data_IF_642913683878
#
_entry.id   IF_642913683878
#
_cell.length_a   1.000
_cell.length_b   1.000
_cell.length_c   1.000
_cell.angle_alpha   90.00
_cell.angle_beta   90.00
_cell.angle_gamma   90.00
#
_symmetry.space_group_name_H-M   'P 1'
#
loop_
_entity.id
_entity.type
_entity.pdbx_description
1 polymer ?
#
# COMPACT_ATOMS: atom_id res chain seq x y z
N UNK A 1 -4.18 47.11 -10.41
CA UNK A 1 -2.66 46.73 -9.82
C UNK A 1 -2.97 45.16 -9.15
N UNK A 2 -3.72 44.92 -7.88
CA UNK A 2 -3.75 43.66 -6.81
C UNK A 2 -4.65 43.29 -7.10
N UNK A 3 -5.64 43.43 -8.15
CA UNK A 3 -6.50 42.81 -9.06
C UNK A 3 -5.96 42.07 -10.45
N UNK A 4 -5.53 42.41 -11.24
CA UNK A 4 -4.78 42.15 -12.17
C UNK A 4 -3.42 41.09 -11.82
N UNK A 5 -2.84 41.23 -10.74
CA UNK A 5 -1.58 40.06 -9.94
C UNK A 5 -2.97 39.24 -9.40
N UNK A 6 -3.91 39.29 -8.86
CA UNK A 6 -4.16 38.02 -8.37
C UNK A 6 -4.98 37.11 -9.92
N UNK A 7 -5.27 38.23 -10.53
CA UNK A 7 -6.04 37.29 -12.22
C UNK A 7 -4.56 36.62 -12.70
N UNK A 8 -3.35 37.18 -12.70
CA UNK A 8 -2.66 36.66 -13.42
C UNK A 8 -2.05 35.67 -12.56
N UNK A 9 -2.09 35.36 -11.33
CA UNK A 9 -1.81 33.90 -10.18
C UNK A 9 -2.85 32.95 -10.59
N UNK A 10 -4.22 33.60 -10.73
CA UNK A 10 -5.19 32.36 -10.98
C UNK A 10 -5.28 31.85 -12.24
N UNK A 11 -4.58 32.37 -13.40
CA UNK A 11 -4.30 32.08 -14.80
C UNK A 11 -3.05 31.28 -15.00
N UNK A 12 -2.44 31.08 -14.20
CA UNK A 12 -1.00 30.41 -14.16
C UNK A 12 -0.96 29.05 -12.69
N UNK A 13 -2.43 28.95 -12.13
CA UNK A 13 -2.57 27.53 -11.49
C UNK A 13 -2.44 26.33 -12.09
N UNK A 14 -1.24 24.97 -11.93
CA UNK A 14 -1.69 23.93 -12.91
C UNK A 14 -2.94 23.45 -12.57
N UNK A 15 -3.93 22.96 -13.36
CA UNK A 15 -4.66 22.03 -13.16
C UNK A 15 -3.83 20.50 -12.01
N UNK A 16 -4.51 19.63 -11.15
CA UNK A 16 -3.64 18.79 -10.88
C UNK A 16 -5.13 18.24 -10.90
N UNK A 17 -5.04 16.89 -11.00
CA UNK A 17 -6.65 16.06 -11.59
C UNK A 17 -6.11 14.43 -10.58
N UNK A 18 -6.75 13.88 -10.60
CA UNK A 18 -6.87 12.34 -9.97
C UNK A 18 -6.92 11.33 -11.50
N UNK A 19 -5.85 10.75 -12.11
CA UNK A 19 -6.17 10.19 -13.01
C UNK A 19 -6.62 8.31 -13.08
N UNK A 20 -6.02 7.77 -11.53
CA UNK A 20 -6.23 6.58 -11.39
C UNK A 20 -6.25 6.33 -9.72
N UNK A 21 -7.17 5.43 -9.23
CA UNK A 21 -7.54 4.80 -7.57
C UNK A 21 -7.01 3.53 -7.73
N UNK A 22 -6.34 2.95 -7.05
CA UNK A 22 -6.15 1.74 -6.40
C UNK A 22 -6.60 1.49 -4.67
N UNK A 23 -7.04 0.49 -4.20
CA UNK A 23 -7.72 0.45 -2.77
C UNK A 23 -7.36 -1.44 -2.73
N UNK A 24 -6.54 -1.29 -1.31
CA UNK A 24 -6.86 -2.39 -0.37
C UNK A 24 -7.08 -2.38 0.65
N UNK A 25 -8.53 -2.40 1.16
CA UNK A 25 -9.09 -2.29 2.27
C UNK A 25 -9.63 -3.17 3.12
N UNK A 26 -10.11 -3.46 4.55
CA UNK A 26 -10.83 -4.33 4.58
C UNK A 26 -12.85 -3.93 4.75
N UNK A 27 -12.98 -3.35 3.64
CA UNK A 27 -14.11 -3.37 2.67
C UNK A 27 -14.15 -3.90 1.88
N UNK A 28 -12.91 -4.50 0.82
CA UNK A 28 -12.56 -5.04 -0.56
C UNK A 28 -11.09 -4.94 -0.62
N UNK A 29 -10.83 -5.63 -1.52
CA UNK A 29 -9.75 -5.64 -2.60
C UNK A 29 -10.31 -4.84 -3.81
N UNK A 30 -9.25 -3.97 -4.33
CA UNK A 30 -9.81 -3.20 -4.92
C UNK A 30 -11.12 -2.58 -5.48
N UNK A 31 -10.39 -1.04 -6.02
CA UNK A 31 -11.47 -0.14 -6.24
C UNK A 31 -12.99 -1.02 -6.09
N UNK A 32 -13.01 -1.00 -6.89
CA UNK A 32 -15.01 -1.23 -7.52
C UNK A 32 -15.73 -2.49 -6.56
N UNK A 33 -14.55 -3.60 -5.61
CA UNK A 33 -15.12 -4.31 -4.43
C UNK A 33 -15.41 -3.60 -3.23
N UNK A 34 -14.41 -2.47 -3.30
CA UNK A 34 -14.73 -1.73 -1.78
C UNK A 34 -15.47 -0.69 -1.97
N UNK A 35 -15.20 0.61 -3.32
CA UNK A 35 -16.77 1.29 -3.37
C UNK A 35 -17.94 0.51 -3.00
N UNK A 36 -18.44 -0.85 -3.52
CA UNK A 36 -19.40 -1.55 -3.98
C UNK A 36 -20.09 -1.64 -2.25
N UNK A 37 -19.13 -2.21 -1.47
CA UNK A 37 -19.21 -2.37 0.38
C UNK A 37 -19.23 -1.53 0.86
N UNK A 38 -18.64 0.31 0.59
CA UNK A 38 -19.17 1.20 0.99
C UNK A 38 -20.19 1.58 0.66
N UNK A 39 -21.04 1.60 -0.11
CA UNK A 39 -21.91 2.30 -0.58
C UNK A 39 -23.09 1.65 -0.31
N UNK A 40 -23.12 -0.14 -0.04
CA UNK A 40 -23.70 -0.84 0.61
C UNK A 40 -24.20 -0.76 1.98
N UNK A 41 -23.06 0.17 2.87
CA UNK A 41 -22.82 0.32 3.88
C UNK A 41 -22.20 -0.93 4.73
N UNK A 42 -21.62 -1.68 4.03
CA UNK A 42 -20.84 -2.85 4.62
C UNK A 42 -20.03 -2.23 5.34
N UNK A 43 -19.53 -2.73 6.53
CA UNK A 43 -18.75 -2.73 8.09
C UNK A 43 -17.35 -3.61 7.77
N UNK A 44 -16.02 -2.69 7.26
CA UNK A 44 -14.93 -4.07 7.38
C UNK A 44 -14.68 -4.25 8.60
N UNK A 45 -15.00 -3.52 9.88
CA UNK A 45 -14.57 -3.87 10.94
C UNK A 45 -15.22 -5.05 11.91
N UNK A 46 -14.64 -6.14 11.95
CA UNK A 46 -14.88 -7.68 12.36
C UNK A 46 -14.36 -7.96 13.47
N UNK A 47 -14.56 -9.26 14.31
CA UNK A 47 -13.37 -9.70 15.22
C UNK A 47 -12.52 -10.39 14.87
N UNK A 48 -10.95 -9.80 15.54
CA UNK A 48 -9.69 -9.76 15.26
C UNK A 48 -9.56 -11.82 14.65
N UNK A 49 -8.99 -12.36 14.26
CA UNK A 49 -8.88 -13.01 13.75
C UNK A 49 -7.16 -13.71 13.12
N UNK A 50 -6.29 -12.86 13.38
CA UNK A 50 -4.27 -12.83 12.69
C UNK A 50 -4.02 -13.35 13.88
N UNK A 51 -4.37 -12.89 15.29
CA UNK A 51 -4.09 -13.13 16.92
C UNK A 51 -5.29 -13.55 17.86
N UNK A 52 -4.73 -14.62 18.87
CA UNK A 52 -5.58 -14.29 19.66
C UNK A 52 -6.07 -13.10 20.71
N UNK A 53 -7.40 -12.04 20.64
CA UNK A 53 -7.58 -11.03 21.08
C UNK A 53 -7.87 -11.35 22.34
N UNK A 54 -8.02 -12.11 23.43
CA UNK A 54 -9.11 -12.63 24.21
C UNK A 54 -8.25 -11.98 25.53
N UNK A 55 -7.33 -11.30 25.77
CA UNK A 55 -6.23 -10.27 26.44
C UNK A 55 -6.57 -9.22 26.06
N UNK A 56 -7.07 -8.26 25.23
CA UNK A 56 -6.91 -7.06 24.77
C UNK A 56 -8.49 -6.47 24.93
N UNK A 57 -8.42 -5.44 25.33
CA UNK A 57 -9.75 -5.10 25.77
C UNK A 57 -10.64 -4.42 24.54
N UNK A 58 -9.74 -4.45 23.60
CA UNK A 58 -10.80 -3.84 22.28
C UNK A 58 -10.25 -4.96 21.28
N UNK A 59 -10.96 -5.90 20.81
CA UNK A 59 -10.98 -7.09 19.91
C UNK A 59 -11.52 -7.74 18.37
N UNK A 60 -11.68 -6.00 17.96
CA UNK A 60 -12.31 -5.80 16.73
C UNK A 60 -11.10 -4.93 16.17
N UNK A 61 -11.17 -5.39 14.72
CA UNK A 61 -10.47 -4.79 13.82
C UNK A 61 -10.65 -4.79 12.50
N UNK A 62 -10.06 -3.66 11.66
CA UNK A 62 -10.30 -3.65 10.03
C UNK A 62 -9.22 -4.28 9.39
N UNK A 63 -9.60 -6.07 9.59
CA UNK A 63 -8.44 -7.13 8.86
C UNK A 63 -8.80 -6.73 7.55
N UNK A 64 -7.90 -6.64 6.13
CA UNK A 64 -8.17 -7.22 4.84
C UNK A 64 -8.17 -8.72 4.60
N UNK A 65 -8.75 -8.77 3.76
CA UNK A 65 -9.07 -10.69 4.18
C UNK A 65 -8.61 -10.90 2.52
N UNK A 66 -9.30 -12.19 2.45
CA UNK A 66 -8.70 -13.16 0.94
C UNK A 66 -7.85 -12.09 -0.08
N UNK A 67 -6.53 -11.72 1.07
CA UNK A 67 -5.67 -11.00 0.00
C UNK A 67 -5.30 -11.56 -0.90
N UNK A 68 -4.20 -13.01 -0.37
CA UNK A 68 -3.23 -13.70 -0.99
C UNK A 68 -4.07 -14.54 -2.50
N UNK A 69 -5.32 -14.81 -2.12
CA UNK A 69 -6.49 -14.92 -2.96
C UNK A 69 -6.73 -13.50 -4.13
N UNK A 70 -7.03 -12.31 -3.97
CA UNK A 70 -6.75 -11.42 -4.72
C UNK A 70 -5.26 -10.82 -5.64
N UNK A 71 -4.36 -11.52 -4.69
CA UNK A 71 -3.27 -11.47 -5.44
C UNK A 71 -2.82 -12.56 -6.65
N UNK A 72 -3.21 -13.10 -6.15
CA UNK A 72 -3.18 -14.75 -7.05
C UNK A 72 -3.61 -14.38 -8.73
N UNK A 73 -5.15 -14.02 -8.49
CA UNK A 73 -5.81 -13.39 -9.32
C UNK A 73 -5.49 -12.17 -10.15
N UNK A 74 -5.34 -11.35 -9.44
CA UNK A 74 -4.73 -10.02 -10.30
C UNK A 74 -3.18 -10.26 -10.92
N UNK A 75 -2.26 -10.76 -10.08
CA UNK A 75 -0.90 -10.41 -10.48
C UNK A 75 -0.43 -9.47 -10.08
N UNK A 76 -0.92 -8.52 -9.44
CA UNK A 76 -0.26 -7.47 -8.90
C UNK A 76 0.86 -7.21 -8.08
N UNK A 77 1.36 -8.32 -7.38
CA UNK A 77 2.47 -8.37 -6.86
C UNK A 77 3.34 -9.51 -6.97
N UNK A 78 4.28 -9.14 -7.88
CA UNK A 78 5.30 -10.65 -8.55
C UNK A 78 5.53 -11.51 -7.32
N UNK A 79 5.37 -12.87 -7.18
CA UNK A 79 5.35 -13.85 -6.18
C UNK A 79 6.86 -13.81 -5.72
N UNK A 80 7.80 -13.94 -6.67
CA UNK A 80 9.23 -13.56 -6.09
C UNK A 80 9.51 -12.62 -5.18
N UNK A 81 9.37 -11.30 -5.44
CA UNK A 81 9.36 -9.85 -4.90
C UNK A 81 8.24 -10.12 -3.95
N UNK A 82 7.46 -10.64 -3.48
CA UNK A 82 6.31 -10.14 -2.58
C UNK A 82 6.96 -11.42 -0.89
N UNK A 83 7.81 -12.42 -1.19
CA UNK A 83 8.56 -13.15 -0.59
C UNK A 83 9.58 -11.93 0.89
N UNK A 84 9.98 -10.95 -0.10
CA UNK A 84 10.82 -10.26 0.77
C UNK A 84 10.17 -8.38 0.85
N UNK A 85 8.55 -9.03 0.55
CA UNK A 85 8.14 -7.78 1.26
C UNK A 85 7.11 -8.14 2.29
N UNK A 86 7.26 -7.41 3.53
CA UNK A 86 6.08 -6.66 4.67
C UNK A 86 4.89 -6.81 3.89
N UNK A 87 3.52 -6.73 4.44
CA UNK A 87 2.21 -7.16 4.08
C UNK A 87 1.88 -5.40 3.67
N UNK A 88 2.32 -4.34 4.74
CA UNK A 88 1.75 -3.53 4.30
C UNK A 88 2.61 -2.88 2.89
N UNK A 89 3.86 -3.33 2.62
CA UNK A 89 4.45 -2.97 1.28
C UNK A 89 3.61 -3.87 0.49
N UNK A 90 3.72 -4.79 0.38
CA UNK A 90 2.36 -5.51 -0.53
C UNK A 90 1.27 -4.69 -1.02
N UNK A 91 0.37 -4.16 0.11
CA UNK A 91 -1.41 -3.48 -0.01
C UNK A 91 -0.33 -2.18 -0.86
N UNK A 92 0.59 -1.83 -0.38
CA UNK A 92 1.10 -0.40 -0.75
C UNK A 92 1.32 -0.87 -2.56
N UNK A 93 1.90 -2.21 -3.24
CA UNK A 93 2.30 -2.36 -4.34
C UNK A 93 1.00 -2.42 -4.95
N UNK A 94 0.01 -3.35 -4.61
CA UNK A 94 -1.19 -4.32 -5.04
C UNK A 94 -2.28 -2.34 -5.79
N UNK A 95 -2.37 -1.65 -4.83
CA UNK A 95 -3.01 -0.35 -4.99
C UNK A 95 -2.48 0.26 -5.95
N UNK A 96 -1.55 0.83 -6.00
CA UNK A 96 -0.53 1.08 -6.80
C UNK A 96 -0.60 0.59 -8.12
N UNK A 97 -0.25 -0.14 -8.49
CA UNK A 97 -0.36 -0.73 -9.83
C UNK A 97 -1.94 -0.73 -10.06
N UNK A 98 -3.33 -1.12 -9.51
CA UNK A 98 -4.29 -0.60 -9.32
C UNK A 98 -4.59 0.39 -10.12
N UNK A 99 -3.96 1.40 -9.26
CA UNK A 99 -3.92 3.32 -9.45
C UNK A 99 -3.62 3.59 -11.34
N UNK A 100 -2.11 2.70 -11.30
CA UNK A 100 -1.59 2.56 -12.31
C UNK A 100 -2.32 1.97 -14.05
N UNK A 101 -3.31 1.01 -13.95
CA UNK A 101 -3.48 0.54 -14.48
C UNK A 101 -5.17 1.47 -14.80
N UNK A 102 -5.74 1.56 -13.70
CA UNK A 102 -6.65 2.79 -13.95
C UNK A 102 -6.77 3.99 -14.40
N UNK A 103 -5.18 4.72 -14.49
CA UNK A 103 -5.04 5.99 -15.23
C UNK A 103 -4.77 5.72 -16.24
N UNK A 104 -5.00 4.40 -16.93
CA UNK A 104 -5.00 4.51 -18.60
C UNK A 104 -3.51 4.47 -18.85
N UNK A 105 -2.12 4.34 -18.26
CA UNK A 105 -1.29 4.12 -18.45
C UNK A 105 -0.73 2.51 -18.97
N UNK A 106 0.27 3.09 -20.18
CA UNK A 106 0.60 2.09 -20.70
C UNK A 106 1.96 1.97 -20.70
N UNK A 107 2.48 0.57 -21.60
CA UNK A 107 4.18 0.99 -21.79
C UNK A 107 4.15 1.74 -23.16
N UNK A 108 3.01 1.82 -24.21
CA UNK A 108 3.08 2.77 -25.53
C UNK A 108 2.99 4.12 -24.80
N UNK A 109 2.18 4.60 -23.45
CA UNK A 109 1.50 5.65 -23.51
C UNK A 109 1.63 5.86 -21.89
N UNK A 110 2.68 5.94 -21.57
CA UNK A 110 3.52 5.82 -20.17
C UNK A 110 4.08 7.51 -20.00
N UNK A 111 3.67 8.34 -18.81
CA UNK A 111 4.57 9.09 -18.15
C UNK A 111 6.12 9.25 -18.74
N UNK A 112 7.30 10.99 -18.55
CA UNK A 112 7.70 10.51 -18.05
C UNK A 112 8.42 10.29 -16.76
N UNK A 113 9.13 8.87 -16.60
CA UNK A 113 9.22 8.13 -15.56
C UNK A 113 10.30 9.21 -14.82
N UNK A 114 10.93 10.27 -15.31
CA UNK A 114 12.02 10.53 -14.16
C UNK A 114 11.34 11.89 -13.70
N UNK A 115 10.19 12.18 -13.83
CA UNK A 115 9.03 12.91 -13.42
C UNK A 115 7.75 12.26 -12.46
N UNK A 116 7.82 10.94 -12.52
CA UNK A 116 6.78 10.51 -11.65
C UNK A 116 7.57 10.14 -10.21
N UNK A 117 7.43 10.90 -8.85
CA UNK A 117 7.48 10.64 -7.98
C UNK A 117 6.33 9.49 -7.28
N UNK A 118 7.08 8.42 -5.96
CA UNK A 118 6.10 7.86 -5.71
C UNK A 118 5.98 8.26 -4.11
N UNK A 119 4.90 9.21 -3.43
CA UNK A 119 4.96 9.02 -2.15
C UNK A 119 3.77 8.49 -0.93
N UNK A 120 4.26 8.02 -0.14
CA UNK A 120 3.56 7.35 0.52
C UNK A 120 3.76 7.73 2.11
N UNK A 121 1.99 7.62 2.77
CA UNK A 121 2.06 7.99 4.10
C UNK A 121 2.05 6.65 4.96
N UNK A 122 3.24 6.58 5.69
CA UNK A 122 3.24 5.26 6.34
C UNK A 122 3.25 5.65 7.66
N UNK A 123 2.41 4.77 8.74
CA UNK A 123 3.20 5.30 10.53
C UNK A 123 3.86 4.55 10.86
N UNK A 124 4.43 3.12 10.64
CA UNK A 124 4.85 2.49 11.32
C UNK A 124 6.28 0.97 10.51
N UNK A 125 5.74 0.82 9.46
CA UNK A 125 6.14 0.44 8.42
C UNK A 125 5.95 -1.50 9.09
N UNK A 126 7.04 -2.48 8.43
CA UNK A 126 6.73 -3.89 8.67
C UNK A 126 6.35 -4.23 10.28
N UNK A 127 5.19 -4.31 10.81
CA UNK A 127 4.47 -4.83 12.36
C UNK A 127 5.19 -6.13 11.86
N UNK A 128 4.55 -6.79 11.40
CA UNK A 128 4.55 -8.28 11.16
C UNK A 128 6.48 -8.64 11.81
N UNK A 129 6.96 -8.65 10.48
CA UNK A 129 8.37 -8.53 10.33
C UNK A 129 9.25 -8.13 11.45
N UNK A 130 8.67 -7.39 11.91
CA UNK A 130 8.92 -6.74 13.23
C UNK A 130 8.98 -7.54 14.32
N UNK A 131 7.79 -8.20 14.68
CA UNK A 131 6.82 -8.94 16.04
C UNK A 131 8.08 -10.62 15.31
N UNK A 132 7.74 -10.94 14.44
CA UNK A 132 8.61 -12.24 13.85
C UNK A 132 10.09 -12.34 14.36
N UNK A 133 11.01 -10.95 14.06
CA UNK A 133 12.57 -10.82 14.50
C UNK A 133 12.65 -10.49 15.70
N UNK A 134 11.69 -9.93 16.61
CA UNK A 134 11.51 -10.42 18.12
C UNK A 134 11.42 -11.30 18.77
N UNK A 135 10.48 -12.28 18.27
CA UNK A 135 10.07 -13.36 18.30
C UNK A 135 11.40 -14.39 18.25
N UNK A 136 12.17 -14.21 17.13
CA UNK A 136 12.76 -15.05 16.66
C UNK A 136 14.62 -14.92 17.88
N UNK A 137 14.80 -13.42 18.06
CA UNK A 137 15.99 -13.21 18.77
C UNK A 137 15.38 -13.64 20.13
N UNK A 138 14.69 -13.58 20.65
CA UNK A 138 14.65 -14.13 22.11
C UNK A 138 14.44 -15.33 22.29
N UNK A 139 13.70 -16.11 21.34
CA UNK A 139 13.62 -17.89 21.22
C UNK A 139 14.65 -18.57 20.60
N UNK A 140 15.44 -17.78 19.50
CA UNK A 140 16.60 -18.93 18.92
C UNK A 140 17.67 -18.10 18.89
N UNK A 141 17.94 -16.93 19.29
CA UNK A 141 19.15 -15.57 19.16
C UNK A 141 19.69 -15.17 18.43
N UNK A 142 20.52 -13.89 18.37
CA UNK A 142 20.81 -13.09 16.87
C UNK A 142 20.98 -14.02 15.88
N UNK A 143 21.80 -15.09 15.93
CA UNK A 143 22.49 -15.86 14.97
C UNK A 143 21.39 -16.21 13.63
N UNK A 144 19.93 -16.34 14.24
CA UNK A 144 18.31 -16.79 13.31
C UNK A 144 17.96 -15.50 12.79
N UNK A 145 18.35 -14.37 12.62
CA UNK A 145 17.72 -13.40 12.58
C UNK A 145 17.63 -12.87 11.10
N UNK A 146 17.05 -12.82 10.33
CA UNK A 146 16.86 -12.43 8.82
C UNK A 146 17.63 -11.42 8.53
N UNK A 147 18.85 -11.48 7.50
CA UNK A 147 19.43 -10.64 7.21
C UNK A 147 18.81 -9.40 6.62
N UNK A 148 17.43 -9.75 5.96
CA UNK A 148 16.49 -8.58 5.52
C UNK A 148 15.34 -8.25 6.31
N UNK A 149 15.35 -8.29 7.52
CA UNK A 149 14.29 -8.03 8.67
C UNK A 149 14.34 -6.16 8.45
N UNK A 150 15.53 -5.13 8.16
CA UNK A 150 15.60 -4.60 8.30
C UNK A 150 14.93 -3.45 7.32
N UNK A 151 15.19 -4.38 5.63
CA UNK A 151 15.12 -3.90 4.22
C UNK A 151 13.59 -4.35 4.61
N UNK A 152 12.73 -4.90 4.97
CA UNK A 152 11.06 -5.44 4.85
C UNK A 152 10.62 -4.34 5.97
N UNK A 153 11.04 -4.32 6.91
CA UNK A 153 10.41 -3.37 8.03
C UNK A 153 10.45 -1.80 8.25
N UNK A 154 11.44 -1.60 7.65
CA UNK A 154 11.49 -0.03 7.54
C UNK A 154 10.30 0.86 6.43
N UNK A 155 10.12 1.84 7.10
CA UNK A 155 8.57 2.49 6.77
C UNK A 155 8.33 2.94 5.48
N UNK A 156 9.70 3.46 4.75
CA UNK A 156 9.92 4.04 3.40
C UNK A 156 9.76 2.61 2.46
N UNK A 157 10.30 1.13 2.86
CA UNK A 157 10.36 0.27 1.45
C UNK A 157 8.95 0.16 1.05
N UNK A 158 7.71 0.43 1.40
CA UNK A 158 7.06 0.59 0.68
C UNK A 158 6.95 1.17 -0.86
N UNK A 159 7.12 2.90 -0.17
CA UNK A 159 7.54 3.53 -1.41
C UNK A 159 8.05 2.83 -2.45
N UNK A 160 9.65 2.48 -1.53
CA UNK A 160 10.32 1.99 -2.45
C UNK A 160 10.11 0.32 -3.48
N UNK A 161 9.44 0.12 -3.12
CA UNK A 161 8.96 -1.42 -3.81
C UNK A 161 8.16 -0.48 -4.63
N UNK A 162 7.17 0.35 -4.30
CA UNK A 162 5.96 0.78 -5.32
C UNK A 162 7.13 1.56 -6.57
N UNK A 163 8.16 2.24 -6.19
CA UNK A 163 8.89 2.86 -7.13
C UNK A 163 9.92 1.89 -8.29
N UNK A 164 9.84 0.69 -7.40
CA UNK A 164 10.55 -0.43 -8.36
C UNK A 164 9.63 -1.05 -9.23
N UNK A 165 8.28 -1.13 -8.61
CA UNK A 165 7.51 -2.15 -9.42
C UNK A 165 7.27 -1.27 -10.64
N UNK A 166 7.07 0.01 -10.48
CA UNK A 166 5.99 0.99 -11.55
C UNK A 166 6.99 1.87 -12.16
N UNK A 167 8.82 1.45 -12.11
CA UNK A 167 9.78 1.87 -12.67
C UNK A 167 9.83 3.82 -12.95
N UNK A 168 8.94 4.17 -11.84
CA UNK A 168 9.31 5.54 -11.01
C UNK A 168 10.79 5.99 -10.26
N UNK A 169 10.99 6.86 -10.71
CA UNK A 169 12.95 7.34 -10.17
C UNK A 169 12.73 8.45 -9.15
#
# INVERSE_FOLDING_TARGET
MEQEFNKEKEMNMKRVVITGIGMVTPCGNGKDAAWANVKAGACGITRITRFDPSRCTCQVAGEVKNFDAYLDETGYVDRKAARHMDLFSKYAVAAAVEAWKDSGYTDEAKPDMDRVATILGNGIGGMETNGVAWQTLFERGPDRLSPLAIPELIANEAAGNVSMTLGAK
#
